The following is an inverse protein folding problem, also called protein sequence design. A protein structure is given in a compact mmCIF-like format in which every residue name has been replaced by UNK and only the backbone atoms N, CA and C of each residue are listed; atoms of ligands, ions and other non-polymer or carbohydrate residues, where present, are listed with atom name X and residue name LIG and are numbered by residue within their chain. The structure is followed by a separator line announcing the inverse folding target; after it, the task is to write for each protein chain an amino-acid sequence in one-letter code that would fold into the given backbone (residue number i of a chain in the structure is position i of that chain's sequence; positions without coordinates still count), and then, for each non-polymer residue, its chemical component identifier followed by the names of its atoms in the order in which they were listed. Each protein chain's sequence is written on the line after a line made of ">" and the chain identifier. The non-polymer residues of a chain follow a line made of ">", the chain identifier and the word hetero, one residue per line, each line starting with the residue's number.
data_IF_867437987061
#
_entry.id   IF_867437987061
#
_cell.length_a   1.000
_cell.length_b   1.000
_cell.length_c   1.000
_cell.angle_alpha   90.00
_cell.angle_beta   90.00
_cell.angle_gamma   90.00
#
_symmetry.space_group_name_H-M   'P 1'
#
loop_
_entity.id
_entity.type
_entity.pdbx_description
1 polymer ?
#
# COMPACT_ATOMS: atom_id res chain seq x y z
N UNK A 1 26.89 -22.47 22.90
CA UNK A 1 26.73 -21.23 21.64
C UNK A 1 25.63 -21.52 20.81
N UNK A 2 24.86 -20.79 20.95
CA UNK A 2 22.89 -20.67 19.97
C UNK A 2 23.94 -21.20 18.58
N UNK A 3 24.05 -21.45 18.21
CA UNK A 3 24.53 -21.13 16.29
C UNK A 3 23.52 -20.22 15.39
N UNK A 4 24.23 -19.57 14.50
CA UNK A 4 23.23 -18.62 13.77
C UNK A 4 21.38 -19.15 13.37
N UNK A 5 20.64 -18.43 13.55
CA UNK A 5 19.59 -19.09 13.01
C UNK A 5 19.38 -18.88 11.53
N UNK A 6 19.48 -19.70 11.64
CA UNK A 6 19.04 -20.12 9.47
C UNK A 6 18.10 -19.08 9.21
N UNK A 7 18.37 -18.20 8.11
CA UNK A 7 17.61 -17.03 7.78
C UNK A 7 16.00 -17.57 7.15
N UNK A 8 15.36 -17.16 7.88
CA UNK A 8 13.70 -18.16 7.32
C UNK A 8 13.70 -17.49 5.74
N UNK A 9 13.28 -18.29 4.89
CA UNK A 9 13.03 -18.34 3.83
C UNK A 9 11.63 -17.29 4.05
N UNK A 10 11.72 -15.75 3.30
CA UNK A 10 10.13 -14.66 3.50
C UNK A 10 9.45 -15.19 2.73
N UNK A 11 9.67 -16.12 1.17
CA UNK A 11 8.85 -16.47 0.52
C UNK A 11 7.29 -17.01 1.71
N UNK A 12 7.79 -17.91 2.65
CA UNK A 12 6.77 -18.14 3.50
C UNK A 12 5.45 -17.49 4.05
N UNK A 13 6.25 -16.17 3.88
CA UNK A 13 4.94 -15.44 4.40
C UNK A 13 4.02 -14.63 3.67
N UNK A 14 2.97 -15.01 3.81
CA UNK A 14 2.18 -13.97 2.89
C UNK A 14 0.76 -12.75 3.21
N UNK A 15 1.62 -11.78 2.92
CA UNK A 15 1.24 -10.43 3.28
C UNK A 15 -0.23 -9.91 3.07
N UNK A 16 -1.19 -10.66 2.39
CA UNK A 16 -2.43 -10.36 2.05
C UNK A 16 -3.43 -11.06 2.98
N UNK A 17 -2.77 -12.05 3.80
CA UNK A 17 -3.70 -12.36 4.84
C UNK A 17 -3.92 -11.26 6.16
N UNK A 18 -5.17 -11.11 6.59
CA UNK A 18 -5.70 -10.11 7.27
C UNK A 18 -6.26 -8.65 6.08
N UNK A 19 -5.77 -8.66 5.18
CA UNK A 19 -5.82 -7.39 4.11
C UNK A 19 -7.44 -6.96 3.63
N UNK A 20 -8.41 -7.81 4.19
CA UNK A 20 -9.46 -8.13 3.44
C UNK A 20 -10.50 -7.66 4.95
N UNK A 21 -12.19 -7.38 5.05
CA UNK A 21 -12.84 -7.12 6.18
C UNK A 21 -12.22 -6.48 7.08
N UNK A 22 -12.31 -6.68 8.33
CA UNK A 22 -11.82 -5.56 9.80
C UNK A 22 -10.41 -6.06 9.66
N UNK A 23 -9.72 -7.14 8.86
CA UNK A 23 -8.23 -6.92 9.19
C UNK A 23 -7.07 -5.77 8.97
N UNK A 24 -7.49 -4.93 8.40
CA UNK A 24 -7.01 -3.41 8.32
C UNK A 24 -5.32 -3.80 7.86
N UNK A 25 -4.85 -4.59 7.47
CA UNK A 25 -3.52 -4.83 7.26
C UNK A 25 -3.20 -4.21 5.71
N UNK A 26 -1.75 -4.47 5.75
CA UNK A 26 -1.67 -4.07 4.05
C UNK A 26 -0.58 -4.93 3.80
N UNK A 27 -0.35 -5.21 1.97
CA UNK A 27 0.03 -6.03 1.72
C UNK A 27 2.09 -5.75 1.42
N UNK A 28 2.27 -4.33 1.55
CA UNK A 28 3.29 -3.08 1.25
C UNK A 28 4.59 -4.19 1.48
N UNK A 29 5.96 -3.59 0.90
CA UNK A 29 7.07 -3.71 1.19
C UNK A 29 7.33 -2.60 2.88
N UNK A 30 8.17 -3.52 3.56
CA UNK A 30 8.34 -2.68 4.90
C UNK A 30 9.56 -3.60 4.97
N UNK A 31 10.83 -2.85 5.53
CA UNK A 31 11.57 -3.14 6.95
C UNK A 31 10.92 -3.46 7.68
N UNK A 32 11.55 -4.61 8.62
CA UNK A 32 11.10 -4.29 10.77
C UNK A 32 11.08 -3.37 10.58
N UNK A 33 10.28 -2.68 11.29
CA UNK A 33 10.38 -1.88 12.08
C UNK A 33 10.70 -0.20 11.11
N UNK A 34 10.44 -0.36 9.75
CA UNK A 34 10.58 0.71 9.26
C UNK A 34 9.69 1.56 9.26
N UNK A 35 10.05 3.22 9.04
CA UNK A 35 9.13 4.11 9.29
C UNK A 35 8.18 4.40 8.21
N UNK A 36 8.76 3.78 7.20
CA UNK A 36 8.03 3.61 5.93
C UNK A 36 7.57 2.56 5.09
N UNK A 37 6.46 2.51 4.74
CA UNK A 37 6.14 1.28 4.23
C UNK A 37 5.35 1.23 2.90
N UNK A 38 5.43 0.73 2.20
CA UNK A 38 5.12 1.24 0.48
C UNK A 38 4.18 0.06 -0.03
N UNK A 39 2.60 1.02 -0.04
CA UNK A 39 1.99 -0.55 -0.55
C UNK A 39 0.73 0.45 -1.62
N UNK A 40 0.39 -0.89 -2.99
CA UNK A 40 -0.65 -0.14 -3.50
C UNK A 40 -1.61 0.65 -2.61
N UNK A 41 -1.96 1.41 -2.99
CA UNK A 41 -4.02 2.14 -2.61
C UNK A 41 -4.95 1.98 -3.47
N UNK A 42 -6.02 1.95 -3.14
CA UNK A 42 -7.13 1.97 -3.22
C UNK A 42 -8.59 2.68 -2.74
N UNK A 43 -9.76 2.46 -2.61
CA UNK A 43 -10.74 2.93 -2.52
C UNK A 43 -10.98 2.94 -0.52
N UNK A 44 -10.56 1.62 0.17
CA UNK A 44 -10.88 1.62 1.34
C UNK A 44 -9.84 2.73 2.38
N UNK A 45 -10.67 2.98 3.75
CA UNK A 45 -10.50 3.70 4.56
C UNK A 45 -9.39 3.44 5.07
N UNK A 46 -8.50 2.25 5.32
CA UNK A 46 -7.19 1.69 5.45
C UNK A 46 -6.03 2.16 5.20
N UNK A 47 -6.72 2.53 3.38
CA UNK A 47 -5.84 2.79 2.28
C UNK A 47 -5.64 1.34 1.04
N UNK A 48 -5.88 0.34 1.81
CA UNK A 48 -6.22 -0.42 1.13
C UNK A 48 -7.05 -1.84 1.07
N UNK A 49 -7.68 -2.15 0.38
CA UNK A 49 -8.49 -4.25 0.48
C UNK A 49 -8.10 -4.86 -0.49
N UNK A 50 -8.16 -6.29 0.09
CA UNK A 50 -7.81 -7.10 -1.11
C UNK A 50 -8.36 -7.24 -2.38
N UNK A 51 -10.12 -6.43 -2.49
CA UNK A 51 -10.94 -6.88 -3.18
C UNK A 51 -11.32 -5.53 -3.77
N UNK A 52 -10.38 -4.50 -3.42
CA UNK A 52 -10.37 -3.06 -4.39
C UNK A 52 -10.46 -3.49 -5.65
N UNK A 53 -11.32 -2.81 -6.62
CA UNK A 53 -11.36 -3.03 -7.59
C UNK A 53 -10.21 -2.43 -8.49
N UNK A 54 -9.72 -1.57 -8.11
CA UNK A 54 -8.28 -0.56 -9.00
C UNK A 54 -7.52 0.16 -7.60
N UNK A 55 -6.49 -0.40 -8.61
CA UNK A 55 -5.32 0.56 -7.46
C UNK A 55 -5.21 1.80 -8.53
N UNK A 56 -5.34 2.81 -7.38
CA UNK A 56 -5.19 4.26 -7.60
C UNK A 56 -3.89 4.58 -7.26
N UNK A 57 -2.73 4.16 -7.20
CA UNK A 57 -1.48 4.47 -7.01
C UNK A 57 -0.95 3.47 -5.54
N UNK A 58 0.19 4.35 -5.27
CA UNK A 58 1.15 3.23 -4.31
C UNK A 58 1.37 4.45 -3.62
N UNK A 59 1.02 4.14 -1.87
CA UNK A 59 0.97 5.05 -0.82
C UNK A 59 2.32 4.84 -0.19
N UNK A 60 2.94 6.08 1.20
CA UNK A 60 3.32 5.47 1.80
C UNK A 60 2.80 5.53 3.10
N UNK A 61 3.18 5.38 4.42
CA UNK A 61 3.77 5.42 5.75
C UNK A 61 2.08 4.66 5.93
N UNK A 62 1.74 3.15 6.22
CA UNK A 62 0.59 2.67 6.68
C UNK A 62 0.55 2.20 8.44
N UNK A 63 -0.38 2.16 9.04
CA UNK A 63 -0.46 1.83 9.92
C UNK A 63 -1.13 0.10 10.05
N UNK A 64 -0.74 -0.80 10.95
CA UNK A 64 -1.54 -1.88 10.11
C UNK A 64 -2.43 -2.09 11.21
N UNK A 65 -3.59 -2.89 11.05
CA UNK A 65 -4.79 -3.43 11.65
C UNK A 65 -5.29 -2.69 12.77
N UNK A 66 -5.18 -1.78 12.77
CA UNK A 66 -5.87 -0.38 13.29
C UNK A 66 -7.26 -0.14 13.00
N UNK A 67 -8.08 -0.13 13.69
CA UNK A 67 -9.89 0.68 13.24
C UNK A 67 -10.05 1.91 13.33
N UNK A 68 -8.98 2.82 13.53
CA UNK A 68 -9.41 4.18 13.13
C UNK A 68 -9.53 4.93 11.30
N UNK A 69 -9.56 5.89 11.45
CA UNK A 69 -9.65 6.66 10.12
C UNK A 69 -8.30 6.76 9.24
N UNK A 70 -8.26 6.46 7.94
CA UNK A 70 -6.42 6.90 8.04
C UNK A 70 -5.69 6.37 7.73
N UNK A 71 -5.67 4.84 8.02
CA UNK A 71 -4.66 4.02 8.22
C UNK A 71 -3.18 3.93 7.04
N UNK A 72 -3.27 4.68 6.31
CA UNK A 72 -2.40 4.98 5.66
C UNK A 72 -2.23 5.56 3.78
N UNK A 73 -1.54 4.95 3.20
CA UNK A 73 -1.41 5.75 1.74
C UNK A 73 -0.96 7.36 1.76
N UNK A 74 -0.36 7.49 2.97
CA UNK A 74 0.14 8.90 2.32
C UNK A 74 1.22 9.37 0.99
N UNK A 75 1.27 10.28 0.69
CA UNK A 75 2.24 10.63 -0.08
C UNK A 75 2.00 9.80 -1.31
N UNK A 76 0.98 9.73 -1.78
CA UNK A 76 0.57 8.68 -3.13
C UNK A 76 1.19 8.92 -4.30
N UNK A 77 1.89 8.23 -4.83
CA UNK A 77 2.18 8.33 -6.63
C UNK A 77 1.36 7.22 -7.32
N UNK A 78 0.87 8.15 -8.20
CA UNK A 78 -0.03 7.21 -9.26
C UNK A 78 0.98 7.50 -10.09
N UNK A 79 1.39 6.13 -10.90
CA UNK A 79 2.53 5.93 -12.15
C UNK A 79 1.27 5.78 -13.68
N UNK A 80 1.79 7.16 -14.23
CA UNK A 80 0.82 6.86 -15.81
C UNK A 80 1.68 6.74 -16.81
N UNK A 81 0.96 6.36 -17.82
CA UNK A 81 1.20 6.41 -19.45
C UNK A 81 0.70 8.13 -20.15
N UNK A 82 1.37 8.62 -20.94
CA UNK A 82 1.26 10.17 -21.66
C UNK A 82 1.51 10.70 -20.62
N UNK A 83 1.06 12.74 -21.48
CA UNK A 83 1.15 13.30 -20.73
C UNK A 83 0.42 14.18 -19.81
N UNK A 84 0.99 14.91 -18.66
CA UNK A 84 0.43 15.44 -17.59
C UNK A 84 0.59 16.58 -18.06
N UNK A 85 -0.90 17.36 -17.73
CA UNK A 85 -0.68 18.97 -18.50
C UNK A 85 -1.85 19.29 -18.75
N UNK A 86 -2.06 21.16 -18.89
CA UNK A 86 -3.73 21.12 -19.82
C UNK A 86 -4.08 20.26 -21.23
N UNK A 87 -4.67 19.66 -21.62
CA UNK A 87 -4.96 18.94 -22.34
C UNK A 87 -4.41 17.88 -23.32
N UNK A 88 -3.66 16.96 -21.99
CA UNK A 88 -3.32 16.13 -21.85
C UNK A 88 -3.17 14.85 -21.55
N UNK A 89 -3.11 13.44 -21.39
CA UNK A 89 -3.70 12.36 -20.96
C UNK A 89 -4.19 12.69 -19.63
N UNK A 90 -3.52 12.69 -19.24
CA UNK A 90 -3.61 13.64 -17.20
C UNK A 90 -4.11 14.92 -17.69
N UNK A 91 -5.57 15.20 -17.29
CA UNK A 91 -5.51 16.85 -18.18
C UNK A 91 -5.61 17.58 -16.70
N UNK A 92 -4.94 18.29 -16.10
CA UNK A 92 -4.92 18.99 -14.62
C UNK A 92 -5.70 20.06 -14.45
N UNK A 93 -6.64 20.40 -15.87
CA UNK A 93 -8.05 21.04 -16.22
C UNK A 93 -9.06 20.24 -16.16
N UNK A 94 -9.41 19.41 -15.63
CA UNK A 94 -10.44 18.22 -15.90
C UNK A 94 -9.69 17.16 -14.77
N UNK A 95 -9.92 17.62 -13.71
CA UNK A 95 -9.59 16.61 -12.88
C UNK A 95 -11.01 15.62 -12.53
N UNK A 96 -10.65 14.20 -12.97
CA UNK A 96 -11.96 13.24 -12.75
C UNK A 96 -11.78 12.72 -11.44
#
# INVERSE_FOLDING_TARGET
>A
MSGPLAAQDPAQVNTFIGSKDDGNTYPGASAPFGLIQVSPIGAHYAGWRYDDPSIRGFGHSFLSGAGCWEQGGQVSVLPVTGRIGPGGDFDTKDAK
#
